data_IF_856769354905
#
_entry.id   IF_856769354905
#
_cell.length_a   1.000
_cell.length_b   1.000
_cell.length_c   1.000
_cell.angle_alpha   90.00
_cell.angle_beta   90.00
_cell.angle_gamma   90.00
#
_symmetry.space_group_name_H-M   'P 1'
#
loop_
_entity.id
_entity.type
_entity.pdbx_description
1 polymer ?
#
# COMPACT_ATOMS: atom_id res chain seq x y z
N UNK A 1 -1.75 10.95 -27.96
CA UNK A 1 -2.06 9.64 -27.49
C UNK A 1 -1.16 8.97 -27.86
N UNK A 2 -0.27 8.56 -27.35
CA UNK A 2 1.17 8.04 -27.51
C UNK A 2 0.72 6.43 -27.64
N UNK A 3 0.81 5.96 -28.36
CA UNK A 3 0.02 4.46 -28.69
C UNK A 3 1.11 3.56 -27.42
N UNK A 4 0.37 2.40 -26.63
CA UNK A 4 0.57 1.73 -25.50
C UNK A 4 1.52 0.67 -26.13
N UNK A 5 1.39 0.64 -27.24
CA UNK A 5 2.39 -0.68 -28.23
C UNK A 5 3.46 -0.40 -28.59
N UNK A 6 3.82 1.34 -28.85
CA UNK A 6 5.21 2.01 -29.19
C UNK A 6 6.18 1.84 -27.69
N UNK A 7 5.46 1.67 -26.73
CA UNK A 7 6.16 1.43 -25.14
C UNK A 7 6.01 0.03 -25.27
N UNK A 8 5.38 -0.74 -24.26
CA UNK A 8 5.18 -2.16 -24.07
C UNK A 8 6.22 -2.87 -25.12
N UNK A 9 6.33 -2.83 -26.41
CA UNK A 9 7.22 -3.76 -27.30
C UNK A 9 8.62 -3.45 -27.09
N UNK A 10 8.61 -2.32 -27.02
CA UNK A 10 10.65 -2.13 -26.83
C UNK A 10 10.94 -2.38 -24.78
N UNK A 11 9.63 -2.57 -24.29
CA UNK A 11 9.65 -3.06 -23.01
C UNK A 11 9.38 -4.26 -22.55
N UNK A 12 9.10 -5.00 -23.27
CA UNK A 12 8.88 -6.91 -23.04
C UNK A 12 10.09 -7.13 -24.28
N UNK A 13 10.80 -6.42 -24.93
CA UNK A 13 11.98 -7.10 -25.71
C UNK A 13 13.25 -6.75 -24.99
N UNK A 14 13.36 -5.78 -23.77
CA UNK A 14 14.48 -5.69 -23.11
C UNK A 14 14.65 -6.38 -21.44
N UNK A 15 13.25 -6.69 -21.87
CA UNK A 15 12.99 -7.87 -19.90
C UNK A 15 12.87 -9.17 -20.50
N UNK A 16 13.03 -9.83 -21.70
CA UNK A 16 12.74 -11.02 -22.46
C UNK A 16 14.16 -11.65 -22.14
N UNK A 17 15.32 -11.33 -22.61
CA UNK A 17 16.85 -11.55 -22.15
C UNK A 17 16.85 -12.42 -20.60
N UNK A 18 15.95 -11.99 -19.71
CA UNK A 18 16.01 -12.18 -18.74
C UNK A 18 15.47 -13.55 -18.12
N UNK A 19 14.48 -13.98 -19.04
CA UNK A 19 14.18 -15.46 -18.88
C UNK A 19 15.00 -16.56 -19.15
N UNK A 20 15.06 -16.90 -17.88
CA UNK A 20 15.78 -18.39 -17.48
C UNK A 20 16.15 -18.76 -18.95
N UNK A 21 17.31 -19.12 -19.28
CA UNK A 21 17.96 -20.30 -20.37
C UNK A 21 17.54 -21.50 -20.27
N UNK A 22 16.74 -22.25 -19.45
CA UNK A 22 16.18 -23.30 -19.28
C UNK A 22 14.89 -23.62 -20.33
N UNK A 23 14.34 -22.50 -21.25
CA UNK A 23 13.47 -22.81 -21.73
C UNK A 23 14.24 -22.30 -23.12
N UNK A 24 13.54 -23.76 -24.18
CA UNK A 24 13.51 -23.77 -25.73
C UNK A 24 13.25 -22.98 -26.20
N UNK A 25 14.07 -22.60 -27.09
CA UNK A 25 13.65 -21.47 -28.08
C UNK A 25 12.22 -21.14 -28.72
N UNK A 26 11.77 -22.13 -28.72
CA UNK A 26 10.12 -22.80 -29.35
C UNK A 26 8.94 -22.55 -28.19
N UNK A 27 9.77 -22.58 -26.73
CA UNK A 27 9.04 -21.99 -26.04
C UNK A 27 9.31 -20.52 -25.17
N UNK A 28 9.98 -19.61 -25.80
CA UNK A 28 10.28 -18.43 -25.60
C UNK A 28 9.47 -18.24 -26.54
N UNK A 29 9.54 -18.22 -27.80
CA UNK A 29 8.80 -17.70 -28.96
C UNK A 29 6.84 -18.09 -28.75
N UNK A 30 6.97 -19.22 -28.25
CA UNK A 30 5.39 -19.25 -27.94
C UNK A 30 4.87 -18.44 -26.80
N UNK A 31 5.67 -18.33 -25.67
CA UNK A 31 4.94 -17.78 -24.87
C UNK A 31 5.21 -16.17 -25.32
N UNK A 32 6.50 -15.41 -25.41
CA UNK A 32 6.39 -14.09 -26.45
C UNK A 32 5.00 -13.63 -27.25
N UNK A 33 4.53 -14.89 -28.24
CA UNK A 33 3.76 -14.38 -28.71
C UNK A 33 1.96 -14.62 -27.49
N UNK A 34 2.00 -15.62 -26.95
CA UNK A 34 0.93 -15.25 -25.97
C UNK A 34 0.79 -14.07 -25.22
N UNK A 35 1.93 -13.59 -24.74
CA UNK A 35 2.58 -12.05 -24.00
C UNK A 35 1.67 -11.27 -24.60
N UNK A 36 2.24 -11.30 -26.18
CA UNK A 36 1.54 -10.22 -27.18
C UNK A 36 0.18 -10.18 -27.27
N UNK A 37 -0.23 -11.22 -27.37
CA UNK A 37 -1.84 -11.76 -27.78
C UNK A 37 -2.70 -11.04 -26.83
N UNK A 38 -2.13 -11.35 -25.23
CA UNK A 38 -3.05 -11.20 -24.21
C UNK A 38 -2.83 -9.22 -23.72
N UNK A 39 -1.63 -8.79 -24.03
CA UNK A 39 -1.57 -7.17 -24.31
C UNK A 39 -2.24 -6.51 -25.24
N UNK A 40 -2.55 -6.49 -26.20
CA UNK A 40 -3.62 -6.09 -27.60
C UNK A 40 -4.99 -6.75 -27.13
N UNK A 41 -5.54 -7.78 -26.83
CA UNK A 41 -6.38 -8.52 -25.96
C UNK A 41 -6.99 -7.15 -24.89
N UNK A 42 -6.25 -6.61 -24.01
CA UNK A 42 -5.96 -5.48 -23.06
C UNK A 42 -5.88 -4.06 -23.43
N UNK A 43 -5.29 -3.97 -24.58
CA UNK A 43 -5.53 -2.54 -25.54
C UNK A 43 -7.22 -2.77 -26.18
N UNK A 44 -7.29 -3.41 -26.63
CA UNK A 44 -8.98 -3.64 -27.63
C UNK A 44 -10.09 -3.53 -26.45
N UNK A 45 -10.07 -3.75 -25.11
CA UNK A 45 -11.01 -3.89 -24.56
C UNK A 45 -11.19 -2.34 -23.64
N UNK A 46 -10.02 -1.68 -24.08
CA UNK A 46 -9.89 0.11 -23.42
C UNK A 46 -10.08 0.86 -24.20
N UNK A 47 -10.08 0.68 -26.08
CA UNK A 47 -10.33 1.31 -26.87
C UNK A 47 -11.87 1.43 -27.05
N UNK A 48 -12.66 0.32 -27.01
CA UNK A 48 -13.73 0.28 -27.08
C UNK A 48 -14.76 0.48 -26.18
N UNK A 49 -15.42 2.26 -26.71
CA UNK A 49 -16.25 2.73 -26.28
C UNK A 49 -17.40 2.01 -26.82
N UNK A 50 -18.96 1.34 -25.99
CA UNK A 50 -19.88 0.50 -26.61
C UNK A 50 -20.42 1.11 -27.83
N UNK A 51 -20.16 1.10 -29.20
CA UNK A 51 -21.10 1.63 -30.01
C UNK A 51 -22.36 0.46 -30.22
N UNK A 52 -23.55 1.25 -29.64
CA UNK A 52 -24.89 0.64 -30.01
C UNK A 52 -25.10 0.12 -31.02
N UNK A 53 -24.99 -1.33 -30.68
CA UNK A 53 -26.17 -2.15 -31.53
C UNK A 53 -25.34 -3.39 -32.26
N UNK A 54 -25.19 -4.00 -31.97
CA UNK A 54 -25.66 -5.42 -32.74
C UNK A 54 -25.97 -6.94 -31.51
N UNK A 55 -26.80 -7.26 -31.33
CA UNK A 55 -27.24 -8.53 -30.47
C UNK A 55 -26.92 -9.65 -31.38
N UNK A 56 -26.14 -10.67 -30.91
CA UNK A 56 -26.34 -12.00 -31.53
C UNK A 56 -24.98 -13.05 -30.68
N UNK A 57 -25.04 -13.59 -30.18
CA UNK A 57 -24.47 -15.20 -29.90
C UNK A 57 -23.09 -15.02 -28.97
N UNK A 58 -23.66 -15.85 -28.07
CA UNK A 58 -22.05 -16.03 -26.70
C UNK A 58 -21.36 -15.25 -25.94
N UNK A 59 -21.80 -14.52 -25.35
CA UNK A 59 -20.80 -13.34 -24.81
C UNK A 59 -20.57 -13.33 -23.63
N UNK A 60 -19.31 -13.84 -23.90
CA UNK A 60 -17.90 -13.67 -22.68
C UNK A 60 -17.50 -12.12 -22.95
N UNK A 61 -17.79 -11.34 -21.93
CA UNK A 61 -17.21 -9.87 -21.76
C UNK A 61 -15.45 -10.05 -22.19
N UNK A 62 -15.37 -9.35 -23.53
CA UNK A 62 -13.72 -9.60 -24.16
C UNK A 62 -12.81 -8.90 -22.93
N UNK A 63 -13.15 -8.15 -21.53
CA UNK A 63 -12.38 -8.19 -20.73
C UNK A 63 -12.34 -9.55 -19.43
N UNK A 64 -13.06 -9.75 -19.31
CA UNK A 64 -13.03 -11.21 -18.33
C UNK A 64 -12.01 -12.36 -19.66
N UNK A 65 -12.75 -12.35 -20.93
CA UNK A 65 -11.25 -13.09 -21.88
C UNK A 65 -10.15 -12.69 -21.81
N UNK A 66 -10.09 -11.59 -21.37
CA UNK A 66 -8.37 -10.91 -21.90
C UNK A 66 -7.68 -11.61 -20.20
N UNK A 67 -8.56 -10.93 -19.01
CA UNK A 67 -8.22 -11.71 -17.50
C UNK A 67 -7.97 -13.33 -17.89
N UNK A 68 -8.88 -14.02 -18.52
CA UNK A 68 -8.56 -15.38 -18.27
C UNK A 68 -7.25 -15.92 -18.41
N UNK A 69 -6.68 -14.97 -20.13
CA UNK A 69 -5.67 -15.47 -20.78
C UNK A 69 -4.82 -14.52 -19.71
N UNK A 70 -4.40 -13.32 -19.45
CA UNK A 70 -3.70 -13.27 -18.85
C UNK A 70 -3.22 -14.31 -17.51
N UNK A 71 -4.61 -14.57 -16.88
CA UNK A 71 -4.16 -15.22 -15.48
C UNK A 71 -3.53 -16.84 -16.02
N UNK A 72 -4.28 -17.78 -17.31
CA UNK A 72 -3.62 -19.03 -17.75
C UNK A 72 -2.04 -18.65 -17.95
N UNK A 73 -1.67 -17.09 -18.59
CA UNK A 73 -0.32 -16.88 -19.11
C UNK A 73 0.77 -17.14 -17.44
N UNK A 74 -0.08 -16.01 -16.58
CA UNK A 74 0.87 -16.33 -14.98
C UNK A 74 1.03 -17.89 -14.47
N UNK A 75 -0.16 -18.42 -14.51
CA UNK A 75 0.01 -19.80 -14.15
C UNK A 75 0.74 -20.57 -14.64
N UNK A 76 0.84 -20.58 -16.05
CA UNK A 76 2.03 -21.82 -16.74
C UNK A 76 3.46 -20.54 -16.46
N UNK A 77 3.79 -19.58 -16.19
CA UNK A 77 5.01 -18.88 -15.85
C UNK A 77 4.94 -17.72 -15.09
N UNK A 78 5.58 -18.23 -13.86
CA UNK A 78 5.23 -17.40 -12.65
C UNK A 78 5.86 -15.70 -12.66
N UNK A 79 6.90 -15.64 -13.09
CA UNK A 79 7.98 -15.06 -13.38
C UNK A 79 7.58 -13.95 -14.81
N UNK A 80 5.98 -14.45 -15.05
CA UNK A 80 5.73 -13.28 -16.34
C UNK A 80 5.02 -12.53 -15.55
N UNK A 81 4.57 -12.89 -14.30
CA UNK A 81 4.15 -11.82 -13.32
C UNK A 81 4.34 -10.74 -13.05
N UNK A 82 5.58 -10.52 -12.52
CA UNK A 82 6.78 -9.88 -11.97
C UNK A 82 6.94 -8.74 -13.45
N UNK A 83 7.22 -9.32 -14.67
CA UNK A 83 7.57 -8.83 -15.83
C UNK A 83 6.33 -7.90 -15.89
N UNK A 84 5.00 -8.18 -15.78
CA UNK A 84 3.65 -7.55 -16.21
C UNK A 84 3.78 -6.19 -15.32
N UNK A 85 3.36 -6.74 -14.29
CA UNK A 85 3.17 -5.82 -13.18
C UNK A 85 4.76 -4.76 -13.26
N UNK A 86 5.92 -4.83 -13.65
CA UNK A 86 6.97 -3.69 -13.69
C UNK A 86 6.74 -3.12 -15.10
N UNK A 87 5.74 -3.91 -15.89
CA UNK A 87 5.69 -2.74 -17.87
C UNK A 87 4.54 -1.84 -17.42
N UNK A 88 3.52 -2.46 -16.43
CA UNK A 88 2.37 -1.98 -16.11
C UNK A 88 2.54 -0.41 -14.84
N UNK A 89 3.54 -0.68 -14.04
CA UNK A 89 4.23 0.37 -13.38
C UNK A 89 4.44 1.48 -14.19
N UNK A 90 5.57 1.12 -15.73
CA UNK A 90 6.10 1.81 -16.10
C UNK A 90 4.98 2.81 -16.68
N UNK A 91 4.32 1.93 -17.65
CA UNK A 91 2.69 2.66 -18.32
C UNK A 91 2.26 3.94 -17.75
N UNK A 92 1.65 3.38 -16.39
CA UNK A 92 0.92 4.30 -15.50
C UNK A 92 1.76 5.40 -15.07
N UNK A 93 3.23 5.56 -14.31
CA UNK A 93 3.85 6.57 -14.33
C UNK A 93 4.18 7.25 -15.90
N UNK A 94 4.32 6.92 -17.08
CA UNK A 94 4.26 7.42 -18.48
C UNK A 94 3.05 8.25 -18.20
N UNK A 95 2.00 8.01 -18.10
CA UNK A 95 0.57 9.14 -18.73
C UNK A 95 0.50 10.15 -18.05
N UNK A 96 1.48 9.90 -16.58
CA UNK A 96 1.01 11.63 -15.41
C UNK A 96 2.05 12.15 -15.96
N UNK A 97 2.94 11.87 -16.44
CA UNK A 97 4.00 13.41 -16.91
C UNK A 97 3.82 14.04 -18.44
N UNK A 98 2.79 14.36 -19.03
CA UNK A 98 2.31 14.99 -20.46
C UNK A 98 1.30 15.99 -19.73
N UNK A 99 0.84 16.19 -19.24
CA UNK A 99 0.29 17.41 -18.70
C UNK A 99 1.17 19.00 -19.45
N UNK A 100 0.49 20.10 -20.12
CA UNK A 100 1.09 20.92 -20.36
C UNK A 100 1.85 21.67 -19.90
N UNK A 101 1.80 21.73 -18.66
CA UNK A 101 2.26 22.46 -17.41
C UNK A 101 3.14 22.12 -16.02
N UNK A 102 4.05 21.16 -17.09
CA UNK A 102 5.42 21.01 -16.51
C UNK A 102 6.49 21.44 -16.50
N UNK A 103 6.98 22.44 -15.50
CA UNK A 103 8.50 23.62 -15.60
C UNK A 103 9.88 23.11 -15.99
N UNK A 104 10.27 23.96 -16.55
CA UNK A 104 11.40 23.25 -17.07
C UNK A 104 12.09 22.88 -15.95
N UNK A 105 13.19 21.83 -16.30
CA UNK A 105 14.65 21.27 -15.62
C UNK A 105 14.80 22.88 -14.61
N UNK A 106 15.43 23.36 -13.58
CA UNK A 106 16.29 24.05 -13.41
C UNK A 106 17.58 23.47 -12.84
N UNK A 107 18.52 23.98 -13.69
CA UNK A 107 20.09 23.64 -13.90
C UNK A 107 20.95 24.44 -12.53
N UNK A 108 21.15 23.62 -11.85
CA UNK A 108 22.00 24.54 -10.24
C UNK A 108 21.95 24.71 -9.31
N UNK A 109 20.75 24.22 -8.58
CA UNK A 109 20.82 24.11 -7.28
C UNK A 109 21.13 22.51 -6.44
N UNK A 110 22.33 22.58 -5.35
CA UNK A 110 22.44 21.06 -5.13
C UNK A 110 21.47 20.68 -4.53
N UNK A 111 20.86 19.69 -5.05
CA UNK A 111 20.20 18.60 -4.23
C UNK A 111 20.44 18.56 -3.06
N UNK A 112 19.51 18.85 -1.84
CA UNK A 112 19.51 18.90 -0.83
C UNK A 112 18.29 17.80 -0.55
N UNK A 113 18.41 16.37 0.31
CA UNK A 113 17.84 15.65 0.76
C UNK A 113 17.11 15.28 2.37
N UNK A 114 16.01 14.99 2.44
CA UNK A 114 15.68 14.38 4.18
C UNK A 114 16.19 13.33 4.30
N UNK A 115 16.61 13.56 6.31
CA UNK A 115 16.80 11.82 6.20
C UNK A 115 15.49 11.21 6.95
N UNK A 116 14.38 10.55 7.14
CA UNK A 116 13.07 10.06 7.83
C UNK A 116 13.73 9.20 8.29
N UNK A 117 14.04 8.93 10.17
CA UNK A 117 14.07 8.16 11.04
C UNK A 117 12.65 7.19 10.74
N UNK A 118 12.43 5.88 10.75
CA UNK A 118 11.24 5.32 11.22
C UNK A 118 11.47 4.13 11.47
N UNK A 119 11.54 3.84 12.62
CA UNK A 119 11.41 2.83 13.35
C UNK A 119 10.41 1.56 12.87
N UNK A 120 11.19 0.90 13.29
CA UNK A 120 10.44 -0.83 12.73
C UNK A 120 10.37 -2.21 13.38
N UNK A 121 9.73 -2.68 13.55
CA UNK A 121 8.98 -4.34 14.25
C UNK A 121 8.53 -4.76 12.84
N UNK A 122 9.14 -5.93 13.07
CA UNK A 122 9.22 -7.17 11.96
C UNK A 122 9.06 -8.54 11.99
N UNK A 123 8.42 -9.35 11.94
CA UNK A 123 8.42 -11.34 11.76
C UNK A 123 9.39 -11.59 10.33
N UNK A 124 10.05 -11.01 9.46
CA UNK A 124 10.47 -11.38 8.67
C UNK A 124 11.86 -12.02 9.05
N UNK A 125 12.25 -12.78 8.64
CA UNK A 125 13.89 -13.26 8.95
C UNK A 125 14.66 -12.30 7.63
N UNK A 126 16.21 -12.16 8.73
CA UNK A 126 16.93 -11.50 8.05
C UNK A 126 17.53 -11.83 6.77
N UNK A 127 17.88 -11.17 5.53
CA UNK A 127 18.47 -11.66 4.54
C UNK A 127 19.85 -11.83 5.02
N UNK A 128 20.21 -12.93 4.12
CA UNK A 128 22.14 -13.25 3.86
C UNK A 128 22.62 -12.82 3.56
N UNK A 129 22.36 -11.20 2.86
CA UNK A 129 23.25 -10.89 2.59
C UNK A 129 24.03 -9.23 3.09
N UNK A 130 25.37 -8.70 3.01
CA UNK A 130 25.65 -8.08 3.50
C UNK A 130 25.55 -6.95 2.27
N UNK A 131 24.59 -5.77 2.91
CA UNK A 131 23.91 -4.85 2.05
C UNK A 131 23.05 -4.12 2.56
N UNK A 132 22.87 -2.90 2.61
CA UNK A 132 21.80 -1.75 2.89
C UNK A 132 20.68 -2.03 2.52
N UNK A 133 20.64 -2.39 1.63
CA UNK A 133 18.88 -2.79 0.56
C UNK A 133 18.14 -4.08 0.78
N UNK A 134 18.96 -5.14 1.63
CA UNK A 134 18.58 -6.23 2.00
C UNK A 134 18.50 -6.97 3.72
N UNK A 135 18.21 -5.70 4.25
CA UNK A 135 18.22 -6.37 5.55
C UNK A 135 17.20 -7.45 6.16
N UNK A 136 16.15 -7.19 5.95
CA UNK A 136 15.33 -8.61 5.73
C UNK A 136 14.39 -8.97 4.39
N UNK A 137 14.58 -10.33 4.25
CA UNK A 137 13.55 -11.49 3.32
C UNK A 137 11.95 -11.06 3.24
N UNK A 138 11.67 -12.07 2.12
CA UNK A 138 10.05 -12.40 2.34
C UNK A 138 10.03 -13.85 3.26
N UNK A 139 11.17 -14.22 3.93
CA UNK A 139 10.72 -15.26 4.85
C UNK A 139 10.48 -14.87 6.40
N UNK A 140 9.77 -16.07 6.66
CA UNK A 140 9.20 -15.87 7.92
C UNK A 140 10.69 -16.03 9.36
N UNK A 141 10.32 -14.91 10.28
CA UNK A 141 11.35 -15.16 11.07
C UNK A 141 10.98 -14.78 12.65
N UNK A 142 11.19 -14.19 13.57
CA UNK A 142 10.66 -13.84 15.01
C UNK A 142 10.85 -12.37 14.89
N UNK A 143 9.87 -11.55 16.05
CA UNK A 143 9.64 -10.46 16.41
C UNK A 143 11.30 -9.91 16.32
N UNK A 144 11.49 -8.84 15.18
CA UNK A 144 13.04 -8.11 15.31
C UNK A 144 12.22 -6.58 15.41
N UNK A 145 12.79 -5.69 16.02
CA UNK A 145 12.94 -4.29 16.41
C UNK A 145 14.28 -3.60 15.69
N UNK A 146 13.80 -2.41 14.96
CA UNK A 146 14.96 -1.25 14.88
C UNK A 146 14.99 -0.18 14.40
N UNK A 147 15.49 0.71 13.65
CA UNK A 147 15.27 1.65 12.62
C UNK A 147 15.96 1.96 11.60
N UNK A 148 15.08 1.91 10.68
CA UNK A 148 15.84 2.54 9.05
C UNK A 148 15.52 3.94 8.64
N UNK A 149 16.60 4.18 7.97
CA UNK A 149 16.51 5.74 7.58
C UNK A 149 16.18 5.90 6.61
N UNK A 150 15.03 6.62 6.22
CA UNK A 150 14.39 6.81 4.76
C UNK A 150 15.35 8.00 4.32
N UNK A 151 15.31 8.16 2.97
CA UNK A 151 16.05 9.08 2.03
C UNK A 151 15.00 9.64 1.44
N UNK A 152 14.33 11.33 1.57
CA UNK A 152 13.50 11.72 0.87
C UNK A 152 14.23 13.14 -0.30
N UNK A 153 14.13 13.00 -1.22
CA UNK A 153 14.53 14.01 -1.72
C UNK A 153 13.72 15.25 -1.71
N UNK A 154 14.55 16.59 -2.09
CA UNK A 154 13.74 17.93 -1.95
C UNK A 154 12.97 18.12 -3.08
N UNK A 155 13.00 17.57 -4.19
CA UNK A 155 11.83 17.82 -5.21
C UNK A 155 11.00 16.78 -5.12
N UNK A 156 10.65 16.19 -4.13
CA UNK A 156 9.62 15.15 -4.19
C UNK A 156 8.39 15.87 -3.94
N UNK A 157 7.36 14.57 -4.57
CA UNK A 157 5.84 15.31 -4.86
C UNK A 157 4.95 14.61 -3.54
N UNK A 158 4.08 14.71 -3.34
CA UNK A 158 2.91 14.70 -2.47
C UNK A 158 2.43 13.86 -3.29
N UNK A 159 2.40 12.44 -2.71
CA UNK A 159 1.72 11.59 -2.92
C UNK A 159 2.41 10.17 -3.80
N UNK A 160 4.40 10.58 -4.34
CA UNK A 160 4.59 10.04 -5.08
C UNK A 160 5.77 9.21 -3.98
N UNK A 161 6.15 8.01 -4.58
CA UNK A 161 7.43 7.51 -4.37
C UNK A 161 8.89 7.49 -6.04
N UNK A 162 9.68 8.23 -5.24
CA UNK A 162 10.33 8.93 -6.75
C UNK A 162 11.63 7.75 -6.80
N UNK A 163 11.23 6.57 -7.72
CA UNK A 163 12.17 5.61 -8.13
C UNK A 163 13.15 5.65 -9.37
N UNK A 164 14.19 4.99 -9.26
CA UNK A 164 15.16 5.24 -10.37
C UNK A 164 14.33 4.35 -11.58
N UNK A 165 14.52 5.56 -12.88
CA UNK A 165 13.66 5.13 -14.17
C UNK A 165 14.75 4.78 -15.23
N UNK A 166 14.24 3.02 -15.56
CA UNK A 166 15.13 2.35 -16.79
C UNK A 166 14.84 3.20 -17.91
N UNK A 167 13.68 4.04 -18.53
CA UNK A 167 13.27 4.11 -19.63
C UNK A 167 14.03 5.84 -19.62
N UNK A 168 14.56 6.35 -18.64
CA UNK A 168 15.28 7.78 -18.47
C UNK A 168 16.96 7.00 -18.76
N UNK A 169 17.19 5.91 -19.20
CA UNK A 169 18.69 5.58 -18.82
C UNK A 169 19.08 5.44 -17.54
N UNK A 170 18.31 5.76 -16.30
CA UNK A 170 18.87 5.72 -15.06
C UNK A 170 18.50 4.24 -14.05
N UNK A 171 19.93 3.75 -14.15
CA UNK A 171 20.07 2.39 -13.77
C UNK A 171 20.49 2.47 -12.71
N UNK A 172 20.88 3.93 -11.71
CA UNK A 172 21.33 3.46 -10.37
C UNK A 172 20.53 4.57 -9.74
N UNK A 173 20.12 4.38 -8.71
CA UNK A 173 19.81 4.71 -7.42
C UNK A 173 20.31 6.44 -7.12
N UNK A 174 19.99 7.59 -6.98
CA UNK A 174 20.73 8.92 -6.79
C UNK A 174 19.61 9.43 -5.55
N UNK A 175 20.35 9.91 -4.46
CA UNK A 175 19.08 9.81 -3.10
C UNK A 175 18.99 11.40 -3.49
N UNK A 176 19.65 12.29 -3.99
CA UNK A 176 19.10 13.09 -4.70
C UNK A 176 17.83 13.27 -5.20
N UNK A 177 17.37 12.53 -5.99
CA UNK A 177 16.29 12.39 -6.93
C UNK A 177 15.37 10.87 -6.54
N UNK A 178 15.73 10.10 -5.70
CA UNK A 178 15.34 9.12 -5.28
C UNK A 178 14.90 8.72 -3.96
N UNK A 179 13.93 8.50 -3.68
CA UNK A 179 13.38 7.80 -2.17
C UNK A 179 13.74 6.58 -1.57
N UNK A 180 14.46 6.31 -0.86
CA UNK A 180 15.09 4.98 -1.04
C UNK A 180 15.31 5.02 0.66
N UNK A 181 15.31 3.33 0.86
CA UNK A 181 16.18 2.83 2.06
C UNK A 181 17.45 3.12 2.38
N UNK A 182 18.17 3.94 3.25
CA UNK A 182 19.31 3.96 3.41
C UNK A 182 19.53 2.92 4.88
N UNK A 183 20.48 3.18 5.68
CA UNK A 183 20.65 2.50 7.00
C UNK A 183 19.93 1.87 7.68
N UNK A 184 19.78 0.81 8.22
CA UNK A 184 19.22 -0.22 8.62
C UNK A 184 20.09 -0.62 9.61
N UNK A 185 19.61 -0.27 11.08
CA UNK A 185 20.08 -0.75 12.40
C UNK A 185 19.14 -1.53 13.02
N UNK A 186 19.41 -2.95 13.22
CA UNK A 186 18.74 -3.32 14.25
C UNK A 186 18.85 -3.13 15.61
N UNK A 187 17.39 -3.03 16.58
CA UNK A 187 17.46 -3.00 17.98
C UNK A 187 17.17 -3.91 19.02
N UNK A 188 17.40 -3.89 20.21
CA UNK A 188 16.76 -4.63 21.18
C UNK A 188 15.18 -4.14 21.20
N UNK A 189 14.60 -4.60 22.01
CA UNK A 189 13.04 -3.89 22.25
C UNK A 189 14.10 -2.83 23.28
N UNK A 190 14.32 -2.68 24.25
CA UNK A 190 14.76 -1.87 25.12
C UNK A 190 15.10 -0.69 24.40
N UNK A 191 16.14 -1.18 23.48
CA UNK A 191 16.56 -0.24 22.36
C UNK A 191 15.63 0.50 21.85
N UNK A 192 14.41 -0.05 21.13
CA UNK A 192 13.90 0.44 20.41
C UNK A 192 12.85 1.31 21.52
N UNK A 193 12.38 1.10 22.50
CA UNK A 193 11.63 2.27 23.79
C UNK A 193 12.51 3.36 23.75
N UNK A 194 14.35 3.13 24.03
CA UNK A 194 14.78 4.15 24.24
C UNK A 194 14.65 5.14 22.96
N UNK A 195 15.19 4.31 21.90
CA UNK A 195 15.03 5.17 20.90
C UNK A 195 13.96 5.84 20.78
N UNK A 196 12.44 5.09 20.89
CA UNK A 196 11.52 6.20 21.04
C UNK A 196 11.44 7.40 21.85
N UNK A 197 11.90 7.00 22.74
CA UNK A 197 11.89 8.15 23.87
C UNK A 197 12.78 9.68 23.39
N UNK A 198 13.65 8.93 22.88
CA UNK A 198 14.81 10.22 22.46
C UNK A 198 14.51 11.27 21.00
N UNK A 199 13.72 9.99 20.08
CA UNK A 199 12.69 11.23 18.93
C UNK A 199 11.56 11.91 19.62
N UNK A 200 11.16 11.70 20.79
CA UNK A 200 9.95 13.05 21.46
C UNK A 200 10.51 14.54 21.34
N UNK A 201 10.26 15.10 20.92
CA UNK A 201 10.99 16.70 21.01
C UNK A 201 10.31 16.76 22.09
N UNK A 202 10.73 17.57 22.98
CA UNK A 202 10.43 18.22 24.49
C UNK A 202 9.00 19.24 24.04
N UNK A 203 7.81 18.59 23.83
CA UNK A 203 6.65 19.36 24.22
C UNK A 203 6.95 20.14 25.37
N UNK A 204 5.70 21.33 24.69
CA UNK A 204 5.29 22.16 25.28
C UNK A 204 4.28 21.73 26.62
N UNK A 205 4.22 20.03 26.72
CA UNK A 205 3.86 19.05 27.52
C UNK A 205 2.13 19.44 27.36
N UNK A 206 1.53 19.98 26.31
CA UNK A 206 0.30 19.81 26.00
C UNK A 206 -0.31 19.09 24.59
N UNK A 207 1.06 19.00 24.22
CA UNK A 207 0.59 18.06 22.74
C UNK A 207 0.81 16.19 23.08
N UNK A 208 0.00 15.39 22.90
CA UNK A 208 0.70 14.37 22.92
C UNK A 208 0.88 13.83 22.11
N UNK A 209 2.35 12.91 22.85
CA UNK A 209 3.45 12.06 22.18
C UNK A 209 2.27 11.10 21.26
N UNK A 210 2.31 11.25 19.86
CA UNK A 210 2.21 10.30 19.23
C UNK A 210 3.17 9.68 17.90
N UNK A 211 2.92 8.63 17.43
CA UNK A 211 3.36 7.73 16.87
C UNK A 211 1.88 7.36 15.68
N UNK A 212 2.57 6.67 14.37
CA UNK A 212 1.92 6.37 13.60
C UNK A 212 2.60 4.96 13.05
N UNK A 213 1.64 3.92 13.16
CA UNK A 213 2.11 2.75 12.72
C UNK A 213 1.45 2.32 11.20
N UNK A 214 2.55 1.89 10.00
CA UNK A 214 2.02 2.14 8.94
C UNK A 214 2.23 0.55 8.56
N UNK A 215 1.19 -0.18 8.70
CA UNK A 215 1.45 -2.00 8.05
C UNK A 215 0.60 -2.14 6.59
N UNK A 216 1.62 -2.50 5.59
CA UNK A 216 2.05 -2.92 4.43
C UNK A 216 0.76 -3.73 3.48
N UNK A 217 0.61 -3.62 2.72
CA UNK A 217 -0.07 -4.90 1.69
C UNK A 217 0.53 -6.11 1.41
N UNK A 218 0.31 -6.85 0.42
CA UNK A 218 0.72 -8.16 0.38
C UNK A 218 1.85 -7.07 -1.17
N UNK A 219 2.60 -8.16 -1.67
CA UNK A 219 3.71 -8.30 -3.00
C UNK A 219 4.38 -6.94 -2.19
N UNK A 220 4.85 -6.63 -0.87
CA UNK A 220 5.80 -5.47 -0.58
C UNK A 220 7.03 -6.47 -0.08
N UNK A 221 7.69 -5.51 -0.35
CA UNK A 221 9.27 -5.86 0.15
C UNK A 221 9.60 -4.94 1.60
N UNK A 222 10.73 -5.28 2.56
CA UNK A 222 10.32 -4.77 3.80
C UNK A 222 11.32 -3.23 3.19
N UNK A 223 12.36 -3.15 2.28
CA UNK A 223 12.39 -1.64 1.72
C UNK A 223 11.41 -0.72 0.84
N UNK A 224 10.10 -1.24 0.44
CA UNK A 224 9.10 -0.84 -0.06
C UNK A 224 8.51 -0.37 0.88
N UNK A 225 8.35 -1.08 2.16
CA UNK A 225 7.02 -0.78 3.30
C UNK A 225 7.96 0.61 4.09
N UNK A 226 9.10 0.38 4.20
CA UNK A 226 10.11 1.33 5.02
C UNK A 226 9.93 2.85 4.36
N UNK A 227 9.84 2.51 2.68
CA UNK A 227 9.95 3.88 2.09
C UNK A 227 8.86 4.25 2.26
N UNK A 228 7.71 3.27 1.93
CA UNK A 228 6.46 4.05 2.34
C UNK A 228 6.00 4.70 3.41
N UNK A 229 6.66 4.24 4.44
CA UNK A 229 6.36 4.80 5.71
C UNK A 229 6.45 6.13 5.61
N UNK A 230 8.04 6.46 5.57
CA UNK A 230 8.88 7.59 5.32
C UNK A 230 7.90 8.61 4.29
N UNK A 231 7.79 8.54 3.50
CA UNK A 231 6.80 9.07 2.59
C UNK A 231 5.66 9.65 2.94
N UNK A 232 4.68 8.32 3.65
CA UNK A 232 3.55 8.82 4.24
C UNK A 232 3.90 10.10 5.39
N UNK A 233 4.98 9.62 6.56
CA UNK A 233 4.93 10.34 7.68
C UNK A 233 5.22 12.23 7.06
N UNK A 234 6.39 12.11 5.64
CA UNK A 234 6.53 13.26 5.26
C UNK A 234 5.44 13.92 4.72
N UNK A 235 4.81 13.29 3.87
CA UNK A 235 3.66 13.71 2.96
C UNK A 235 2.81 14.68 4.20
N UNK A 236 2.26 13.47 5.07
CA UNK A 236 1.27 14.07 6.03
C UNK A 236 2.03 15.28 7.17
N UNK A 237 2.96 15.50 7.01
CA UNK A 237 4.02 16.44 7.68
C UNK A 237 3.66 16.03 9.54
N UNK A 238 3.93 14.48 9.38
CA UNK A 238 3.40 14.02 10.90
C UNK A 238 4.62 14.60 11.80
N UNK A 239 4.36 14.44 12.95
CA UNK A 239 5.16 15.58 14.07
C UNK A 239 5.61 14.55 14.91
N UNK A 240 5.15 13.47 14.87
CA UNK A 240 4.84 12.09 15.87
C UNK A 240 6.15 11.33 15.20
N UNK A 241 6.41 10.30 15.92
CA UNK A 241 6.85 8.79 15.43
C UNK A 241 6.52 8.33 13.88
N UNK A 242 7.08 8.12 13.14
CA UNK A 242 6.65 7.42 11.75
C UNK A 242 7.36 5.57 12.72
N UNK A 243 6.59 4.99 12.42
CA UNK A 243 6.91 3.43 12.84
C UNK A 243 6.30 2.49 11.67
N UNK A 244 6.82 1.72 11.45
CA UNK A 244 6.42 0.67 10.25
C UNK A 244 6.26 -0.69 11.20
N UNK A 245 5.50 -1.72 10.92
CA UNK A 245 5.27 -3.21 11.14
C UNK A 245 5.49 -3.63 9.47
N UNK A 246 6.55 -4.67 9.16
CA UNK A 246 6.64 -5.15 8.29
C UNK A 246 6.42 -7.14 8.32
N UNK A 247 5.26 -7.64 8.10
CA UNK A 247 5.38 -8.90 8.35
C UNK A 247 5.65 -9.18 6.82
N UNK A 248 6.08 -10.64 7.02
CA UNK A 248 6.77 -11.66 5.67
C UNK A 248 5.92 -12.16 4.19
N UNK A 249 5.68 -10.51 3.79
CA UNK A 249 5.15 -10.89 2.26
C UNK A 249 6.55 -11.25 1.13
N UNK A 250 6.07 -12.05 0.29
CA UNK A 250 7.19 -12.75 -0.41
C UNK A 250 7.73 -11.56 -1.61
N UNK A 251 6.58 -10.68 -1.82
CA UNK A 251 6.84 -9.41 -2.78
C UNK A 251 7.03 -10.11 -4.28
N UNK A 252 6.12 -10.89 -4.53
CA UNK A 252 6.19 -11.99 -5.79
C UNK A 252 3.98 -11.74 -6.07
N UNK A 253 3.47 -11.72 -7.11
CA UNK A 253 2.09 -11.49 -7.32
C UNK A 253 1.82 -12.76 -7.35
N UNK A 254 2.62 -14.52 -7.46
CA UNK A 254 1.80 -15.34 -7.72
C UNK A 254 1.80 -16.00 -6.16
N UNK A 255 2.45 -15.58 -5.25
CA UNK A 255 2.43 -15.84 -3.75
C UNK A 255 1.50 -15.78 -2.80
N UNK A 256 0.10 -14.85 -3.35
CA UNK A 256 -0.84 -14.39 -2.78
C UNK A 256 -1.38 -15.37 -1.77
N UNK A 257 -1.60 -16.47 -1.48
CA UNK A 257 -2.03 -17.34 -0.72
C UNK A 257 -1.20 -17.53 0.46
N UNK A 258 0.36 -17.45 -0.22
CA UNK A 258 1.09 -17.43 0.64
C UNK A 258 2.11 -16.42 1.70
N UNK A 259 1.34 -15.48 1.26
CA UNK A 259 1.32 -13.73 2.01
C UNK A 259 -0.10 -13.96 2.97
N UNK A 260 -1.07 -14.48 2.35
CA UNK A 260 -1.86 -14.58 3.05
C UNK A 260 -1.95 -15.79 4.88
N UNK A 261 -1.10 -16.84 4.54
CA UNK A 261 -0.47 -17.21 5.15
C UNK A 261 0.08 -16.48 6.54
N UNK A 262 1.50 -15.64 5.65
CA UNK A 262 1.94 -14.87 6.63
C UNK A 262 1.04 -14.15 7.28
N UNK A 263 0.43 -13.36 6.65
CA UNK A 263 -0.19 -12.15 7.32
C UNK A 263 -1.06 -12.45 8.66
N UNK A 264 -1.60 -14.17 8.23
CA UNK A 264 -2.29 -14.48 9.87
C UNK A 264 -1.40 -14.63 10.92
N UNK A 265 -0.26 -15.53 10.75
CA UNK A 265 1.18 -15.54 11.48
C UNK A 265 1.58 -14.39 12.22
N UNK A 266 1.43 -13.08 11.29
CA UNK A 266 1.73 -11.91 12.02
C UNK A 266 0.85 -11.68 12.97
N UNK A 267 -0.21 -11.85 13.33
CA UNK A 267 -1.13 -11.42 14.31
C UNK A 267 -0.15 -11.42 15.98
N UNK A 268 -0.04 -12.64 16.23
CA UNK A 268 0.57 -12.48 17.54
C UNK A 268 1.95 -11.77 17.76
N UNK A 269 2.27 -10.96 16.79
CA UNK A 269 3.46 -10.89 16.61
C UNK A 269 3.23 -8.83 16.91
N UNK A 270 2.52 -8.62 15.75
CA UNK A 270 2.04 -7.51 15.80
C UNK A 270 1.33 -7.11 17.03
N UNK A 271 0.15 -8.05 17.92
CA UNK A 271 -0.05 -7.27 18.79
C UNK A 271 1.03 -7.44 20.32
N UNK A 272 2.20 -8.29 19.98
CA UNK A 272 3.15 -7.78 20.69
C UNK A 272 3.76 -6.72 20.57
N UNK A 273 4.17 -6.51 19.61
CA UNK A 273 3.86 -5.03 19.18
C UNK A 273 3.79 -3.94 19.64
N UNK A 274 2.41 -3.65 19.74
CA UNK A 274 1.27 -2.74 20.13
C UNK A 274 1.38 -2.65 21.52
N UNK A 275 1.49 -4.00 22.21
CA UNK A 275 1.87 -4.00 23.11
C UNK A 275 2.45 -2.83 23.80
N UNK A 276 4.34 -3.91 23.47
CA UNK A 276 5.40 -2.64 23.52
C UNK A 276 5.47 -1.28 23.20
N UNK A 277 4.74 -0.63 22.26
CA UNK A 277 4.49 0.63 21.84
C UNK A 277 3.94 1.54 22.83
N UNK A 278 2.73 0.54 23.01
CA UNK A 278 1.66 1.45 24.10
C UNK A 278 2.16 1.60 25.39
N UNK A 279 3.10 0.49 26.16
CA UNK A 279 3.52 0.63 27.01
C UNK A 279 4.79 1.06 27.77
N UNK A 280 5.71 1.00 26.77
CA UNK A 280 7.18 0.82 27.05
C UNK A 280 7.95 2.00 26.18
N UNK A 281 7.07 2.65 24.93
CA UNK A 281 8.04 3.93 24.16
C UNK A 281 7.20 5.31 24.65
N UNK A 282 6.57 5.14 25.59
CA UNK A 282 6.30 6.56 26.09
C UNK A 282 5.28 7.53 25.38
N UNK A 283 4.31 6.84 24.32
CA UNK A 283 3.63 6.91 23.58
C UNK A 283 2.21 7.25 23.98
N UNK A 284 1.62 8.44 23.90
CA UNK A 284 0.89 9.01 24.73
C UNK A 284 -0.39 8.60 23.30
N UNK A 285 -0.56 8.51 22.18
CA UNK A 285 -1.60 8.08 21.45
C UNK A 285 -1.08 7.53 20.35
N UNK A 286 -1.21 6.49 19.49
CA UNK A 286 -0.68 5.31 18.74
C UNK A 286 -2.14 5.31 17.47
N UNK A 287 -1.75 5.86 16.47
CA UNK A 287 -2.32 5.96 15.38
C UNK A 287 -1.73 4.62 14.27
N UNK A 288 -2.66 4.14 13.70
CA UNK A 288 -2.28 2.64 12.63
C UNK A 288 -3.02 2.81 11.60
N UNK A 289 -2.30 2.86 10.87
CA UNK A 289 -2.38 2.63 9.15
C UNK A 289 -2.56 1.76 8.04
N UNK A 290 -3.36 0.95 7.76
CA UNK A 290 -3.22 -0.40 7.34
C UNK A 290 -3.37 -0.69 6.11
N UNK A 291 -2.96 -1.12 5.21
CA UNK A 291 -3.51 -1.36 3.27
C UNK A 291 -3.27 -2.56 2.87
N UNK A 292 -4.48 -2.93 2.44
CA UNK A 292 -4.45 -4.05 1.78
C UNK A 292 -4.62 -5.24 2.26
N UNK A 293 -3.89 -6.27 2.44
CA UNK A 293 -3.57 -7.47 3.01
C UNK A 293 -2.83 -7.64 4.16
N UNK A 294 -2.57 -6.02 4.83
CA UNK A 294 -1.80 -5.89 6.00
C UNK A 294 -3.52 -5.71 7.02
N UNK A 295 -4.13 -4.98 6.56
CA UNK A 295 -5.55 -5.12 7.35
C UNK A 295 -6.31 -7.05 7.81
N UNK A 296 -5.43 -7.86 7.36
CA UNK A 296 -5.58 -8.97 8.08
C UNK A 296 -5.21 -8.82 9.56
N UNK A 297 -3.75 -8.30 8.80
CA UNK A 297 -3.15 -8.33 10.34
C UNK A 297 -3.86 -7.76 11.98
N UNK A 298 -4.27 -6.69 11.31
CA UNK A 298 -4.41 -5.29 11.74
C UNK A 298 -5.83 -5.49 12.34
N UNK A 299 -6.91 -5.96 11.87
CA UNK A 299 -7.96 -6.04 12.53
C UNK A 299 -8.45 -7.28 12.97
N UNK A 300 -7.51 -9.01 12.46
CA UNK A 300 -7.52 -10.07 13.85
C UNK A 300 -6.91 -9.06 15.18
N UNK A 301 -5.62 -8.53 15.05
CA UNK A 301 -4.45 -8.18 16.15
C UNK A 301 -5.49 -7.28 17.05
N UNK A 302 -6.04 -6.28 16.35
CA UNK A 302 -6.91 -5.37 17.10
C UNK A 302 -8.51 -5.80 17.69
N UNK A 303 -9.19 -6.46 17.37
CA UNK A 303 -10.08 -7.29 17.82
C UNK A 303 -9.88 -7.97 19.38
N UNK A 304 -8.77 -8.68 18.88
CA UNK A 304 -8.46 -9.77 20.61
C UNK A 304 -7.63 -9.09 21.43
N UNK A 305 -6.97 -7.65 20.82
CA UNK A 305 -6.13 -6.36 22.08
C UNK A 305 -7.06 -6.38 23.28
N UNK A 306 -6.96 -6.09 23.95
CA UNK A 306 -7.66 -6.10 25.27
C UNK A 306 -6.50 -4.62 25.86
N UNK A 307 -7.26 -3.59 25.36
CA UNK A 307 -6.32 -2.76 26.20
C UNK A 307 -6.68 -1.99 27.38
N UNK A 308 -8.09 -2.73 28.06
CA UNK A 308 -8.12 -2.41 29.51
C UNK A 308 -7.13 -3.28 30.30
N UNK A 309 -6.53 -4.55 29.72
CA UNK A 309 -5.39 -5.20 30.84
C UNK A 309 -3.92 -4.57 30.27
N UNK A 310 -4.14 -3.31 30.02
CA UNK A 310 -3.12 -2.35 29.60
C UNK A 310 -2.70 -1.56 31.42
N UNK A 311 -1.22 -1.72 31.48
CA UNK A 311 -0.61 -0.68 33.22
C UNK A 311 -1.05 0.47 32.69
N UNK A 312 -1.45 1.05 33.75
CA UNK A 312 -2.28 2.43 34.09
C UNK A 312 -0.99 3.38 33.53
N UNK A 313 -1.24 4.20 32.82
CA UNK A 313 -0.37 5.24 31.57
C UNK A 313 0.41 4.97 30.84
N UNK A 314 -0.11 3.67 30.08
CA UNK A 314 0.37 3.24 28.84
C UNK A 314 -0.77 4.08 27.82
N UNK A 315 0.21 4.26 26.43
CA UNK A 315 -0.35 5.04 25.36
C UNK A 315 -1.85 4.11 25.28
N UNK A 316 -2.39 5.29 24.30
CA UNK A 316 -3.92 4.96 23.80
C UNK A 316 -4.16 4.30 22.87
N UNK A 317 -4.86 3.70 21.73
CA UNK A 317 -4.98 4.05 20.28
C UNK A 317 -6.38 4.81 19.56
N UNK A 318 -5.26 5.60 19.45
CA UNK A 318 -5.42 7.15 18.24
C UNK A 318 -6.79 6.32 17.45
N UNK A 319 -6.33 6.98 15.87
CA UNK A 319 -6.86 6.74 14.72
C UNK A 319 -6.44 5.34 14.10
N UNK A 320 -7.82 4.53 13.63
CA UNK A 320 -7.18 3.23 12.74
C UNK A 320 -7.86 3.27 11.75
N UNK A 321 -6.93 3.50 10.76
CA UNK A 321 -7.12 3.53 9.10
C UNK A 321 -7.48 2.43 8.60
N UNK A 322 -7.90 1.71 8.06
CA UNK A 322 -8.17 0.42 7.17
C UNK A 322 -8.29 1.23 5.99
N UNK A 323 -7.38 0.81 4.76
CA UNK A 323 -7.33 1.19 3.62
C UNK A 323 -7.05 0.35 2.46
N UNK A 324 -8.41 0.45 1.51
CA UNK A 324 -8.25 -1.22 0.34
C UNK A 324 -8.42 -2.62 1.30
N UNK A 325 -8.87 -2.37 2.60
CA UNK A 325 -8.79 -3.31 3.13
C UNK A 325 -9.34 -5.30 2.11
N UNK A 326 -8.43 -5.68 1.85
CA UNK A 326 -8.27 -7.33 1.85
C UNK A 326 -8.37 -8.14 2.27
N UNK A 327 -10.05 -8.15 3.09
CA UNK A 327 -10.44 -8.72 4.30
C UNK A 327 -11.82 -8.97 3.91
N UNK A 328 -12.48 -10.34 4.09
CA UNK A 328 -13.60 -10.66 3.62
C UNK A 328 -15.01 -9.50 4.67
N UNK A 329 -15.66 -9.41 3.46
CA UNK A 329 -16.71 -7.80 4.25
C UNK A 329 -17.29 -8.26 5.84
N UNK A 330 -17.57 -9.88 5.50
CA UNK A 330 -18.52 -9.99 6.85
C UNK A 330 -17.82 -10.52 7.54
N UNK A 331 -16.76 -10.62 7.95
CA UNK A 331 -15.47 -11.30 9.00
C UNK A 331 -15.32 -9.28 9.76
N UNK A 332 -15.27 -8.93 8.70
CA UNK A 332 -15.25 -7.40 9.01
C UNK A 332 -15.70 -6.86 9.89
N UNK A 333 -17.16 -7.48 9.18
CA UNK A 333 -18.34 -6.67 10.21
C UNK A 333 -18.34 -6.97 11.26
N UNK A 334 -17.86 -8.37 11.66
CA UNK A 334 -17.94 -9.07 13.09
C UNK A 334 -17.24 -8.88 13.71
N UNK A 335 -16.06 -7.98 13.57
CA UNK A 335 -14.59 -7.34 14.04
C UNK A 335 -14.93 -6.09 14.45
N UNK A 336 -14.80 -5.40 13.62
CA UNK A 336 -14.70 -3.82 13.94
C UNK A 336 -15.33 -3.73 14.92
N UNK A 337 -16.56 -3.61 15.48
CA UNK A 337 -17.11 -3.29 16.62
C UNK A 337 -16.18 -3.68 17.94
N UNK A 338 -15.18 -4.40 17.83
CA UNK A 338 -14.59 -4.76 19.14
C UNK A 338 -13.77 -3.50 18.93
N UNK A 339 -13.04 -3.11 17.93
CA UNK A 339 -11.73 -2.40 17.23
C UNK A 339 -12.17 -0.76 17.81
N UNK A 340 -13.39 -0.93 17.30
CA UNK A 340 -13.96 1.17 17.21
C UNK A 340 -14.67 1.18 18.97
N UNK A 341 -14.13 0.29 19.72
CA UNK A 341 -15.14 0.39 21.58
C UNK A 341 -13.73 0.86 22.22
N UNK A 342 -12.27 0.20 21.56
CA UNK A 342 -11.05 0.46 22.23
C UNK A 342 -9.78 1.71 21.04
N UNK A 343 -10.15 2.12 19.90
CA UNK A 343 -10.22 3.90 18.83
C UNK A 343 -10.85 4.52 19.26
N UNK A 344 -10.05 5.69 19.22
CA UNK A 344 -10.68 7.09 19.47
C UNK A 344 -11.28 7.33 18.08
N UNK A 345 -11.41 6.72 16.98
CA UNK A 345 -11.66 6.60 15.84
C UNK A 345 -11.28 5.73 14.74
N UNK A 346 -11.95 5.06 13.88
CA UNK A 346 -11.86 4.35 13.09
C UNK A 346 -12.71 4.70 11.48
N UNK A 347 -11.41 4.98 10.78
CA UNK A 347 -12.13 5.09 9.17
C UNK A 347 -11.57 4.18 8.34
N UNK A 348 -12.35 3.62 7.34
CA UNK A 348 -12.26 3.13 6.27
C UNK A 348 -12.49 3.73 4.90
N UNK A 349 -11.50 3.22 4.55
CA UNK A 349 -11.70 4.41 2.92
C UNK A 349 -11.76 2.55 2.16
N UNK A 350 -12.78 3.13 0.54
CA UNK A 350 -13.28 1.96 0.07
C UNK A 350 -13.23 2.62 -1.30
N UNK A 351 -12.86 1.34 -2.40
CA UNK A 351 -13.49 2.23 -3.46
C UNK A 351 -14.34 1.29 -4.70
N UNK A 352 -15.20 1.33 -5.49
CA UNK A 352 -15.35 0.84 -6.33
C UNK A 352 -14.82 0.27 -7.63
N UNK A 353 -13.22 1.14 -7.88
CA UNK A 353 -12.55 1.08 -9.44
C UNK A 353 -11.41 0.23 -8.52
N UNK A 354 -11.17 -0.43 -7.46
CA UNK A 354 -10.05 -1.27 -6.77
C UNK A 354 -9.95 -2.87 -7.79
N UNK A 355 -9.08 -2.43 -8.69
CA UNK A 355 -8.76 -3.91 -9.46
C UNK A 355 -8.37 -4.86 -9.07
N UNK A 356 -7.16 -4.92 -7.73
CA UNK A 356 -6.35 -5.82 -7.14
C UNK A 356 -7.50 -6.23 -5.89
N UNK A 357 -8.58 -5.74 -5.56
CA UNK A 357 -9.50 -6.24 -4.50
C UNK A 357 -10.76 -6.99 -5.41
N UNK A 358 -11.13 -6.48 -6.45
CA UNK A 358 -11.75 -6.93 -7.40
C UNK A 358 -11.16 -8.62 -7.65
N UNK A 359 -10.04 -8.65 -8.26
CA UNK A 359 -8.78 -10.02 -8.35
C UNK A 359 -9.25 -11.15 -7.37
N UNK A 360 -8.58 -9.72 -5.75
CA UNK A 360 -8.69 -10.68 -5.09
C UNK A 360 -10.31 -11.41 -4.32
N UNK A 361 -11.26 -10.57 -4.94
CA UNK A 361 -12.53 -11.54 -4.70
C UNK A 361 -12.81 -12.58 -5.38
N UNK A 362 -12.35 -12.85 -6.69
CA UNK A 362 -12.43 -13.68 -7.53
C UNK A 362 -11.76 -15.25 -6.81
N UNK A 363 -10.64 -14.68 -6.33
CA UNK A 363 -10.02 -16.04 -5.85
C UNK A 363 -10.74 -16.19 -4.42
N UNK A 364 -11.75 -15.62 -3.54
CA UNK A 364 -12.27 -15.69 -2.48
C UNK A 364 -13.21 -16.13 -2.36
N UNK A 365 -14.01 -15.79 -3.79
CA UNK A 365 -15.48 -16.22 -3.83
C UNK A 365 -16.49 -14.80 -2.68
N UNK A 366 -15.95 -14.31 -1.99
CA UNK A 366 -16.75 -13.30 -0.84
C UNK A 366 -16.37 -11.76 -1.05
N UNK A 367 -16.84 -10.88 -1.29
CA UNK A 367 -16.62 -9.32 -1.23
C UNK A 367 -16.00 -9.16 -0.14
N UNK A 368 -15.33 -8.00 -0.26
CA UNK A 368 -13.96 -7.66 0.39
C UNK A 368 -14.36 -6.18 1.04
N UNK A 369 -13.68 -6.07 2.40
CA UNK A 369 -14.34 -4.74 2.81
C UNK A 369 -13.58 -3.34 2.11
N UNK A 370 -12.97 -3.30 1.60
CA UNK A 370 -12.40 -2.08 1.02
C UNK A 370 -12.72 -2.17 -0.40
N UNK A 371 -13.76 -2.94 -0.55
CA UNK A 371 -15.10 -2.52 -2.23
C UNK A 371 -16.21 -1.55 -1.93
N UNK A 372 -16.31 -0.63 -2.33
CA UNK A 372 -17.79 0.22 -2.36
C UNK A 372 -18.60 -0.41 -3.64
N UNK A 373 -20.44 0.54 -3.42
CA UNK A 373 -20.78 -0.33 -4.21
C UNK A 373 -22.02 -1.14 -3.32
N UNK A 374 -23.10 -1.98 -3.77
CA UNK A 374 -24.19 -2.34 -3.03
C UNK A 374 -23.85 -2.84 -1.73
N UNK A 375 -22.37 -3.22 -1.45
CA UNK A 375 -21.97 -4.78 -0.60
C UNK A 375 -20.55 -3.66 0.25
N UNK A 376 -21.02 -2.16 0.64
CA UNK A 376 -20.46 -1.33 1.13
C UNK A 376 -20.45 -1.74 2.76
N UNK A 377 -19.46 -1.56 3.20
CA UNK A 377 -19.24 -1.62 4.97
C UNK A 377 -19.69 -0.59 5.37
N UNK A 378 -21.07 -0.35 6.52
CA UNK A 378 -21.31 0.32 7.60
C UNK A 378 -21.74 0.48 8.28
N UNK A 379 -20.89 0.74 9.50
CA UNK A 379 -21.14 0.19 10.59
C UNK A 379 -21.13 1.14 11.99
N UNK A 380 -21.80 1.82 13.13
CA UNK A 380 -21.57 2.45 14.15
C UNK A 380 -19.90 2.99 14.98
N UNK A 381 -19.94 3.90 14.65
CA UNK A 381 -18.67 4.14 14.97
C UNK A 381 -17.09 4.08 14.12
N UNK A 382 -18.07 3.41 13.22
CA UNK A 382 -16.81 3.06 11.37
C UNK A 382 -16.98 4.65 10.78
N UNK A 383 -16.25 5.49 10.03
CA UNK A 383 -16.48 6.24 9.20
C UNK A 383 -15.82 5.84 8.03
N UNK A 384 -16.95 5.46 7.26
CA UNK A 384 -16.48 4.77 5.67
C UNK A 384 -16.85 5.82 4.62
N UNK A 385 -15.42 5.41 4.42
CA UNK A 385 -15.25 7.05 3.29
C UNK A 385 -15.44 6.21 1.47
N UNK A 386 -15.85 6.44 0.78
CA UNK A 386 -15.69 5.97 -1.00
C UNK A 386 -14.52 7.27 -1.61
N UNK A 387 -14.07 6.30 -2.19
CA UNK A 387 -12.78 7.26 -3.16
C UNK A 387 -12.81 6.91 -4.46
N UNK A 388 -14.21 6.48 -4.78
CA UNK A 388 -14.28 5.92 -5.90
C UNK A 388 -14.28 7.10 -7.28
N UNK A 389 -14.68 8.15 -6.66
CA UNK A 389 -14.73 9.36 -7.68
C UNK A 389 -13.15 9.90 -7.70
N UNK A 390 -12.17 9.34 -7.31
CA UNK A 390 -10.47 10.05 -7.30
C UNK A 390 -10.23 9.08 -8.14
N UNK A 391 -9.47 10.15 -9.19
CA UNK A 391 -8.43 9.17 -10.21
C UNK A 391 -7.17 8.74 -9.30
N UNK A 392 -7.75 7.31 -8.98
CA UNK A 392 -6.62 6.73 -8.34
C UNK A 392 -5.83 6.22 -9.55
N UNK A 393 -5.33 6.16 -10.31
CA UNK A 393 -4.45 5.80 -11.13
C UNK A 393 -5.04 4.50 -11.51
N UNK A 394 -4.23 3.56 -12.77
CA UNK A 394 -4.84 2.50 -13.52
C UNK A 394 -5.41 1.28 -12.99
N UNK A 395 -4.58 0.58 -11.02
CA UNK A 395 -4.94 0.01 -10.86
C UNK A 395 -5.63 0.23 -9.84
N UNK A 396 -6.03 1.34 -9.30
CA UNK A 396 -6.93 1.91 -8.22
C UNK A 396 -6.88 1.45 -6.45
N UNK A 397 -5.69 0.84 -6.48
CA UNK A 397 -4.81 -0.04 -5.58
C UNK A 397 -4.03 1.04 -3.95
N UNK A 398 -3.30 1.87 -4.40
CA UNK A 398 -2.43 2.22 -3.68
C UNK A 398 -2.97 4.06 -3.64
N UNK A 399 -4.18 4.23 -3.39
CA UNK A 399 -4.86 5.74 -3.44
C UNK A 399 -4.38 6.13 -1.86
N UNK A 400 -4.25 5.61 -0.90
CA UNK A 400 -3.99 6.01 0.72
C UNK A 400 -2.58 6.96 0.50
N UNK A 401 -1.65 5.78 -0.11
CA UNK A 401 -0.48 6.80 -0.37
C UNK A 401 -0.05 7.95 -1.31
N UNK A 402 -0.92 7.44 -2.54
CA UNK A 402 -0.45 7.94 -3.62
C UNK A 402 -1.15 9.54 -4.10
N UNK A 403 -2.82 9.33 -3.43
CA UNK A 403 -3.88 10.41 -3.88
C UNK A 403 -4.04 11.68 -2.90
N UNK A 404 -3.36 12.66 -3.31
CA UNK A 404 -2.99 14.08 -2.54
C UNK A 404 -4.48 14.26 -1.78
N UNK A 405 -5.82 14.47 -2.48
CA UNK A 405 -6.74 14.30 -1.82
C UNK A 405 -6.94 13.21 -0.10
N UNK A 406 -7.08 11.81 -0.91
CA UNK A 406 -6.77 11.23 0.68
C UNK A 406 -5.72 11.54 1.42
N UNK A 407 -4.64 11.91 1.02
CA UNK A 407 -3.36 12.23 2.34
C UNK A 407 -4.17 13.85 2.78
N UNK A 408 -4.64 14.90 2.17
CA UNK A 408 -5.12 16.10 2.71
C UNK A 408 -6.61 15.49 3.65
N UNK A 409 -6.99 14.26 3.69
CA UNK A 409 -8.04 14.08 4.54
C UNK A 409 -7.13 13.22 5.56
N UNK A 410 -6.25 11.92 5.38
CA UNK A 410 -5.79 11.77 6.59
C UNK A 410 -4.95 12.66 7.57
N UNK A 411 -4.41 14.06 6.50
CA UNK A 411 -3.77 15.00 7.25
C UNK A 411 -5.08 15.51 8.72
N UNK A 412 -5.79 15.63 8.22
CA UNK A 412 -7.18 16.51 8.76
C UNK A 412 -7.29 15.06 10.27
N UNK A 413 -7.73 14.26 9.38
CA UNK A 413 -8.32 12.72 10.77
C UNK A 413 -6.90 12.92 12.03
N UNK A 414 -5.84 12.35 11.45
CA UNK A 414 -4.84 12.10 12.52
C UNK A 414 -4.21 12.88 13.08
N UNK A 415 -3.75 14.28 12.51
CA UNK A 415 -3.48 15.64 13.23
C UNK A 415 -4.79 16.18 14.07
N UNK A 416 -5.71 16.08 13.48
CA UNK A 416 -6.57 17.20 14.23
C UNK A 416 -7.96 16.43 14.68
N UNK A 417 -8.37 14.77 14.12
CA UNK A 417 -9.35 13.85 14.93
C UNK A 417 -10.30 14.35 14.09
N UNK A 418 -10.64 14.88 13.17
CA UNK A 418 -11.39 15.81 12.20
C UNK A 418 -12.51 14.24 12.04
N UNK A 419 -13.98 14.93 12.19
CA UNK A 419 -14.82 13.58 11.74
C UNK A 419 -15.24 13.94 10.26
N UNK A 420 -15.66 12.89 9.94
CA UNK A 420 -16.22 13.27 8.27
C UNK A 420 -16.85 14.44 7.91
N UNK A 421 -17.80 14.81 8.79
CA UNK A 421 -18.56 16.11 8.22
C UNK A 421 -17.37 17.24 8.48
N UNK A 422 -16.25 17.60 9.13
CA UNK A 422 -15.51 18.43 8.78
C UNK A 422 -14.21 18.64 8.00
N UNK A 423 -14.45 17.02 7.12
CA UNK A 423 -13.17 16.91 6.45
C UNK A 423 -13.77 17.58 4.96
N UNK A 424 -12.79 18.13 4.05
CA UNK A 424 -13.06 18.97 3.05
C UNK A 424 -13.11 17.60 2.09
N UNK A 425 -14.36 17.83 0.87
CA UNK A 425 -14.37 17.14 -0.01
C UNK A 425 -15.54 16.10 0.26
N UNK A 426 -15.47 15.85 1.53
CA UNK A 426 -16.82 14.91 1.58
C UNK A 426 -17.84 14.88 1.49
N UNK A 427 -19.22 14.39 1.00
CA UNK A 427 -20.69 14.11 1.39
C UNK A 427 -20.87 13.05 1.42
N UNK A 428 -21.96 13.26 2.44
CA UNK A 428 -22.63 12.63 3.41
C UNK A 428 -24.13 11.62 2.29
N UNK A 429 -23.91 10.15 1.98
CA UNK A 429 -24.54 9.35 1.10
C UNK A 429 -25.05 8.25 2.14
N UNK A 430 -26.78 8.39 2.12
CA UNK A 430 -27.53 7.66 2.73
C UNK A 430 -27.49 6.26 2.77
N UNK A 431 -27.24 5.77 3.65
CA UNK A 431 -27.33 3.68 3.78
C UNK A 431 -28.33 3.21 4.63
N UNK A 432 -29.20 1.92 4.47
CA UNK A 432 -30.23 1.39 4.90
C UNK A 432 -29.04 0.95 6.71
N UNK A 433 -27.94 0.90 7.25
CA UNK A 433 -27.40 0.79 8.25
C UNK A 433 -26.31 1.87 9.19
N UNK A 434 -27.41 3.07 8.31
CA UNK A 434 -27.11 4.42 8.61
C UNK A 434 -26.11 5.63 7.37
N UNK A 435 -25.12 6.08 7.10
CA UNK A 435 -24.51 6.69 6.16
C UNK A 435 -23.14 6.45 6.18
N UNK A 436 -22.89 6.74 4.81
CA UNK A 436 -21.21 6.25 4.25
C UNK A 436 -20.70 8.25 4.09
N UNK A 437 -19.44 8.28 3.70
CA UNK A 437 -18.98 8.85 3.10
C UNK A 437 -18.51 8.95 1.62
N UNK A 438 -18.73 10.26 0.60
CA UNK A 438 -18.07 10.46 -0.59
C UNK A 438 -17.45 11.45 -1.13
N UNK A 439 -16.12 11.37 -1.93
CA UNK A 439 -15.46 12.45 -1.74
C UNK A 439 -16.13 13.08 -3.02
N UNK A 440 -16.49 14.57 -3.02
CA UNK A 440 -16.74 14.94 -4.34
C UNK A 440 -16.15 15.36 -5.56
N UNK A 441 -16.54 14.96 -6.77
CA UNK A 441 -15.55 15.33 -7.96
C UNK A 441 -14.98 16.69 -8.11
#
# INVERSE_FOLDING_TARGET
MVDMWEVLEPAVARVWPKVPDSLSEAERERLEAEVLVALRALESARGGAPSAGTEGADGADPVEEAAQAVAAAFEAYPPLGDLLVAAFDALVEGQERFGPDAPPPSWGTALRSLLVPVLYATDRAPAGGSGTSAAYGGDRGQLSYGEAVVNVPDDHRIGAVEKPRWWRLRFRTNPARDTQLGDVSPLSAAGFAERAHGHHLPGDGETPRSALVFVHGYNVSFADAAVRTAQIAYDLNFTGLPMLYSWPSKASVTDYAADGNAARRAVPYFQEFLRHVLTDTGVDELHVVAHSMGNRVVVDALADLDTTALPEGAGRLGQVVFTAPDVDAEVFRQLVPRIVNQARGCTLYVSANDRALAASRLLAEHPRAGQAGPGVVVAPGLDTVDVSELDTGLTGHSYPGDHRSVLSDLYGLLRHGHRPSQRYGLARVPHPDGAYWAFQP
#
